data_IF_880177081888
#
_entry.id   IF_880177081888
#
_cell.length_a   1.000
_cell.length_b   1.000
_cell.length_c   1.000
_cell.angle_alpha   90.00
_cell.angle_beta   90.00
_cell.angle_gamma   90.00
#
_symmetry.space_group_name_H-M   'P 1'
#
loop_
_entity.id
_entity.type
_entity.pdbx_description
1 polymer ?
#
# COMPACT_ATOMS: atom_id res chain seq x y z
N UNK A 1 73.19 -44.91 14.82
CA UNK A 1 73.31 -44.99 16.14
C UNK A 1 72.28 -43.52 15.72
N UNK A 2 70.76 -44.32 17.09
CA UNK A 2 70.30 -43.18 17.54
C UNK A 2 69.51 -42.10 17.43
N UNK A 3 68.46 -42.76 16.59
CA UNK A 3 67.12 -42.14 16.79
C UNK A 3 66.54 -41.06 17.36
N UNK A 4 66.15 -39.84 17.00
CA UNK A 4 65.50 -39.24 18.09
C UNK A 4 64.03 -39.21 17.05
N UNK A 5 62.69 -39.28 17.62
CA UNK A 5 61.48 -38.98 17.02
C UNK A 5 61.05 -37.84 17.45
N UNK A 6 61.13 -36.98 17.14
CA UNK A 6 60.09 -35.73 17.37
C UNK A 6 59.06 -35.17 16.68
N UNK A 7 57.89 -36.17 17.69
CA UNK A 7 56.35 -35.85 17.68
C UNK A 7 55.94 -34.41 17.66
N UNK A 8 56.02 -34.07 16.39
CA UNK A 8 55.19 -32.64 16.75
C UNK A 8 53.55 -33.08 16.57
N UNK A 9 53.04 -32.40 17.61
CA UNK A 9 51.47 -32.94 17.41
C UNK A 9 50.74 -31.55 16.81
N UNK A 10 50.29 -31.51 15.68
CA UNK A 10 49.50 -30.23 14.70
C UNK A 10 48.24 -30.70 15.75
N UNK A 11 48.02 -29.38 17.03
CA UNK A 11 46.97 -28.96 17.02
C UNK A 11 46.40 -28.57 15.95
N UNK A 12 45.15 -29.55 14.75
CA UNK A 12 43.96 -28.56 14.75
C UNK A 12 43.02 -27.72 15.33
N UNK A 13 43.77 -26.32 15.55
CA UNK A 13 42.43 -25.46 15.94
C UNK A 13 41.22 -25.41 14.86
N UNK A 14 40.37 -26.07 15.29
CA UNK A 14 38.81 -26.16 13.94
C UNK A 14 38.80 -24.33 14.67
N UNK A 15 38.67 -23.74 13.44
CA UNK A 15 37.96 -22.62 13.62
C UNK A 15 36.49 -22.57 13.52
N UNK A 16 35.69 -22.64 14.46
CA UNK A 16 34.02 -22.19 14.42
C UNK A 16 34.00 -21.16 13.36
N UNK A 17 34.61 -21.41 12.12
CA UNK A 17 33.59 -20.22 11.40
C UNK A 17 31.71 -20.35 11.59
N UNK A 18 31.51 -19.73 12.98
CA UNK A 18 30.29 -18.95 13.39
C UNK A 18 30.21 -18.06 11.80
N UNK A 19 29.27 -18.85 10.99
CA UNK A 19 28.71 -17.79 9.85
C UNK A 19 27.36 -17.36 10.52
N UNK A 20 27.99 -16.16 11.50
CA UNK A 20 26.53 -14.86 11.10
C UNK A 20 25.79 -15.70 9.90
N UNK A 21 24.93 -15.84 10.14
CA UNK A 21 23.65 -15.26 9.31
C UNK A 21 23.39 -14.21 9.96
N UNK A 22 23.68 -13.01 9.22
CA UNK A 22 22.54 -11.86 9.21
C UNK A 22 21.71 -12.31 8.99
N UNK A 23 20.74 -12.57 10.70
CA UNK A 23 19.21 -12.37 9.75
C UNK A 23 19.13 -10.95 9.65
N UNK A 24 19.02 -11.02 7.97
CA UNK A 24 18.35 -9.81 7.34
C UNK A 24 17.39 -9.92 8.47
N UNK A 25 17.56 -8.99 9.39
CA UNK A 25 16.52 -8.04 9.97
C UNK A 25 15.20 -7.44 9.15
N UNK A 26 14.63 -8.34 8.36
CA UNK A 26 13.36 -8.25 8.02
C UNK A 26 12.87 -7.38 9.10
N UNK A 27 13.30 -6.12 9.81
CA UNK A 27 12.68 -5.00 10.83
C UNK A 27 11.11 -4.68 9.98
N UNK A 28 10.30 -5.73 9.46
CA UNK A 28 8.86 -5.85 9.28
C UNK A 28 8.42 -4.72 8.43
N UNK A 29 9.11 -4.64 7.67
CA UNK A 29 8.18 -3.26 6.87
C UNK A 29 6.80 -3.86 7.31
N UNK A 30 5.91 -3.18 7.96
CA UNK A 30 4.56 -3.53 8.67
C UNK A 30 3.95 -2.55 7.03
N UNK A 31 3.81 -3.71 6.29
CA UNK A 31 3.03 -3.42 4.89
C UNK A 31 1.46 -3.09 5.39
N UNK A 32 1.34 -1.61 5.11
CA UNK A 32 0.75 -0.61 5.80
C UNK A 32 -0.90 -1.57 5.05
N UNK A 33 -1.69 -1.61 6.07
CA UNK A 33 -3.22 -2.36 5.59
C UNK A 33 -3.53 -1.71 4.81
N UNK A 34 -4.02 -2.70 3.45
CA UNK A 34 -4.58 -2.12 2.16
C UNK A 34 -6.24 -1.25 2.95
N UNK A 35 -6.84 -2.62 3.59
CA UNK A 35 -8.24 -2.34 4.29
C UNK A 35 -8.21 -1.38 4.83
N UNK A 36 -9.34 -0.87 4.77
CA UNK A 36 -9.87 0.33 5.53
C UNK A 36 -10.54 1.24 5.15
N UNK A 37 -11.08 2.30 5.54
CA UNK A 37 -12.13 3.34 4.79
C UNK A 37 -10.70 4.84 4.58
N UNK A 38 -10.97 4.77 3.03
CA UNK A 38 -9.78 5.98 2.99
C UNK A 38 -10.95 7.05 2.08
N UNK A 39 -10.61 8.10 2.98
CA UNK A 39 -11.15 9.43 2.23
C UNK A 39 -10.33 10.24 1.39
N UNK A 40 -11.26 10.21 -0.28
CA UNK A 40 -9.88 10.84 -0.99
C UNK A 40 -10.03 12.63 -0.73
N UNK A 41 -8.73 12.97 -1.25
CA UNK A 41 -8.66 14.49 -0.32
C UNK A 41 -8.00 15.25 -1.50
N UNK A 42 -6.98 14.29 -2.82
CA UNK A 42 -6.94 15.17 -3.71
C UNK A 42 -6.46 13.92 -5.03
N UNK A 43 -6.89 15.00 -6.08
CA UNK A 43 -6.73 14.18 -7.34
C UNK A 43 -5.85 14.68 -8.53
N UNK A 44 -5.04 14.40 -9.23
CA UNK A 44 -4.18 15.11 -10.17
C UNK A 44 -3.51 14.03 -11.27
N UNK A 45 -2.91 14.77 -11.88
CA UNK A 45 -1.79 14.00 -12.92
C UNK A 45 -0.66 13.65 -12.92
N UNK A 46 0.49 13.23 -13.49
CA UNK A 46 1.75 12.91 -13.91
C UNK A 46 2.28 14.04 -15.41
N UNK A 47 2.51 15.33 -14.94
CA UNK A 47 3.36 15.83 -16.43
C UNK A 47 4.29 16.23 -17.10
N UNK A 48 5.32 15.47 -17.62
CA UNK A 48 6.32 15.43 -17.96
C UNK A 48 7.68 15.09 -16.86
N UNK A 49 6.80 13.93 -15.84
CA UNK A 49 7.43 13.21 -14.36
C UNK A 49 6.99 14.04 -13.73
N UNK A 50 6.19 15.07 -13.37
CA UNK A 50 5.85 16.08 -11.99
C UNK A 50 4.25 15.41 -11.80
N UNK A 51 4.44 15.21 -10.95
CA UNK A 51 2.60 15.15 -10.16
C UNK A 51 2.33 16.64 -9.75
N UNK A 52 1.15 17.11 -10.50
CA UNK A 52 0.28 18.10 -10.44
C UNK A 52 -1.18 17.55 -9.63
N UNK A 53 -1.13 17.95 -7.93
CA UNK A 53 -2.40 17.58 -7.21
C UNK A 53 -3.22 18.75 -7.19
N UNK A 54 -4.68 18.59 -6.79
CA UNK A 54 -5.57 19.78 -6.67
C UNK A 54 -6.63 19.25 -5.32
N UNK A 55 -6.85 19.81 -4.84
CA UNK A 55 -7.63 19.38 -3.90
C UNK A 55 -9.09 18.43 -4.42
N UNK A 56 -9.88 17.19 -4.09
CA UNK A 56 -10.50 16.86 -5.01
C UNK A 56 -11.94 17.37 -4.90
N UNK A 57 -11.95 18.10 -5.99
CA UNK A 57 -13.04 18.69 -6.48
C UNK A 57 -14.36 17.74 -6.43
N UNK A 58 -14.85 17.01 -6.27
CA UNK A 58 -15.96 16.16 -6.02
C UNK A 58 -16.54 15.90 -4.54
N UNK A 59 -15.44 16.77 -3.49
CA UNK A 59 -15.47 16.83 -1.80
C UNK A 59 -16.41 18.40 -2.01
N UNK A 60 -17.52 17.86 -1.75
CA UNK A 60 -18.12 19.47 -1.58
C UNK A 60 -18.36 20.11 -0.58
N UNK A 61 -18.27 21.06 -0.32
CA UNK A 61 -18.28 22.31 0.41
C UNK A 61 -19.33 22.13 1.67
N UNK A 62 -19.33 21.42 2.75
CA UNK A 62 -20.68 21.06 4.20
C UNK A 62 -20.93 19.79 3.59
N UNK A 63 -20.40 18.57 2.93
CA UNK A 63 -20.30 17.57 3.28
C UNK A 63 -19.30 16.51 3.89
N UNK A 64 -19.53 15.68 4.19
CA UNK A 64 -18.54 14.43 4.36
C UNK A 64 -17.68 14.45 2.98
N UNK A 65 -16.42 13.95 3.18
CA UNK A 65 -15.56 13.84 1.87
C UNK A 65 -16.15 12.11 1.59
N UNK A 66 -15.80 12.09 0.04
CA UNK A 66 -16.25 10.63 -0.74
C UNK A 66 -15.35 9.99 -0.15
N UNK A 67 -15.33 8.64 -0.08
CA UNK A 67 -14.37 7.47 0.60
C UNK A 67 -14.46 6.08 -0.24
N UNK A 68 -13.22 5.74 -0.08
CA UNK A 68 -13.33 3.94 -0.34
C UNK A 68 -13.10 3.42 0.69
N UNK A 69 -13.82 2.70 0.89
CA UNK A 69 -13.85 1.39 2.23
C UNK A 69 -13.67 0.00 1.80
N UNK A 70 -12.07 -0.38 2.14
CA UNK A 70 -11.37 -1.36 1.74
C UNK A 70 -12.11 -2.43 2.71
N UNK A 71 -12.79 -3.50 2.87
CA UNK A 71 -12.86 -4.45 3.52
C UNK A 71 -12.08 -6.04 4.17
N UNK A 72 -11.72 -6.25 4.99
CA UNK A 72 -10.71 -7.19 5.38
C UNK A 72 -11.26 -8.38 4.35
N UNK A 73 -12.63 -9.11 3.97
CA UNK A 73 -13.07 -9.94 3.44
C UNK A 73 -13.07 -9.64 1.63
N UNK A 74 -12.35 -8.59 1.14
CA UNK A 74 -12.18 -8.15 0.04
C UNK A 74 -13.44 -7.71 -0.86
N UNK A 75 -14.67 -7.20 0.34
CA UNK A 75 -15.74 -6.33 -0.23
C UNK A 75 -15.36 -5.19 -0.21
N UNK A 76 -15.70 -3.92 -1.08
CA UNK A 76 -15.71 -2.34 -1.26
C UNK A 76 -16.90 -1.77 -1.29
N UNK A 77 -16.94 -0.46 -0.50
CA UNK A 77 -17.75 0.64 -0.33
C UNK A 77 -17.36 1.89 -0.89
N UNK A 78 -18.08 2.06 -2.29
CA UNK A 78 -17.75 3.70 -2.13
C UNK A 78 -19.16 4.51 -1.85
N UNK A 79 -18.23 5.54 -1.25
CA UNK A 79 -19.57 6.52 -0.83
C UNK A 79 -19.37 7.84 -1.34
N UNK A 80 -19.86 8.16 -1.69
CA UNK A 80 -20.26 9.79 -2.96
C UNK A 80 -21.08 10.89 -2.08
N UNK A 81 -20.92 11.66 -1.27
CA UNK A 81 -21.64 13.03 -1.02
C UNK A 81 -22.03 14.12 -2.20
N UNK A 82 -23.22 14.12 -2.15
CA UNK A 82 -24.26 15.10 -2.89
C UNK A 82 -24.51 16.01 -2.04
N UNK A 83 -24.19 17.34 -2.33
CA UNK A 83 -24.87 18.65 -1.48
C UNK A 83 -25.88 19.38 -2.43
N UNK A 84 -26.61 18.37 -2.91
CA UNK A 84 -27.77 19.55 -3.59
C UNK A 84 -29.03 19.18 -2.73
N UNK A 85 -28.93 17.94 -1.59
CA UNK A 85 -29.79 18.12 -0.32
C UNK A 85 -29.37 18.80 0.91
N UNK A 86 -30.17 18.76 1.82
CA UNK A 86 -29.30 19.24 2.97
C UNK A 86 -30.25 18.40 4.06
N UNK A 87 -29.22 17.61 4.88
CA UNK A 87 -28.12 17.56 4.46
C UNK A 87 -27.80 16.20 3.55
N UNK A 88 -26.45 16.69 3.24
CA UNK A 88 -25.84 15.69 2.25
C UNK A 88 -26.25 14.45 2.04
N UNK A 89 -26.54 14.16 0.80
CA UNK A 89 -26.94 12.48 0.32
C UNK A 89 -25.84 11.81 0.31
N UNK A 90 -25.94 10.74 0.96
CA UNK A 90 -24.52 9.56 0.83
C UNK A 90 -25.40 8.57 -0.50
N UNK A 91 -24.91 8.40 -1.44
CA UNK A 91 -24.87 7.72 -2.55
C UNK A 91 -23.55 6.65 -2.31
N UNK A 92 -24.23 4.98 -2.26
CA UNK A 92 -23.11 4.23 -2.11
C UNK A 92 -23.22 3.22 -3.24
N UNK A 93 -21.73 2.48 -3.54
CA UNK A 93 -21.79 1.91 -4.78
C UNK A 93 -21.19 0.77 -3.71
N UNK A 94 -21.54 -0.79 -4.00
CA UNK A 94 -21.10 -1.89 -3.54
C UNK A 94 -20.51 -3.07 -4.59
N UNK A 95 -18.90 -3.31 -4.41
CA UNK A 95 -18.59 -4.69 -5.20
C UNK A 95 -17.46 -5.17 -3.81
N UNK A 96 -16.48 -5.45 -4.90
CA UNK A 96 -14.85 -6.55 -4.60
C UNK A 96 -13.63 -5.77 -4.96
N UNK A 97 -12.91 -5.92 -4.11
CA UNK A 97 -11.62 -5.58 -4.39
C UNK A 97 -10.67 -6.59 -4.35
N UNK A 98 -9.75 -6.40 -5.21
CA UNK A 98 -8.32 -7.43 -5.11
C UNK A 98 -6.83 -6.64 -5.47
N UNK A 99 -6.30 -7.53 -4.76
CA UNK A 99 -4.85 -6.70 -5.00
C UNK A 99 -3.46 -7.80 -5.54
N UNK A 100 -3.11 -7.21 -6.54
CA UNK A 100 -2.15 -8.16 -6.90
C UNK A 100 -0.34 -7.41 -7.01
N UNK A 101 -0.07 -7.23 -6.48
CA UNK A 101 0.98 -6.68 -6.09
C UNK A 101 0.91 -5.40 -5.72
N UNK A 102 1.37 -4.23 -6.77
CA UNK A 102 1.21 -3.23 -6.45
C UNK A 102 -0.10 -2.29 -7.43
N UNK A 103 -1.13 -3.72 -7.95
CA UNK A 103 -2.20 -3.25 -8.46
C UNK A 103 -3.76 -3.89 -7.96
N UNK A 104 -4.67 -2.94 -7.35
CA UNK A 104 -5.82 -2.25 -6.84
C UNK A 104 -6.66 -2.64 -7.84
N UNK A 105 -7.78 -3.52 -8.34
CA UNK A 105 -8.59 -4.23 -8.98
C UNK A 105 -9.84 -3.78 -7.99
N UNK A 106 -10.88 -3.01 -8.14
CA UNK A 106 -12.18 -2.59 -7.58
C UNK A 106 -13.23 -3.05 -8.96
N UNK A 107 -14.04 -3.40 -8.38
CA UNK A 107 -15.23 -3.93 -9.18
C UNK A 107 -16.89 -3.26 -8.44
N UNK A 108 -16.89 -2.20 -8.76
CA UNK A 108 -18.02 -1.51 -8.28
C UNK A 108 -19.59 -1.65 -9.33
N UNK A 109 -20.57 -2.39 -9.18
CA UNK A 109 -21.85 -2.63 -10.10
C UNK A 109 -21.29 -3.30 -11.26
N UNK A 110 -20.31 -3.74 -11.38
CA UNK A 110 -19.83 -4.69 -12.92
C UNK A 110 -18.90 -3.77 -13.40
N UNK A 111 -18.79 -2.76 -13.06
CA UNK A 111 -17.50 -1.87 -13.97
C UNK A 111 -16.08 -2.06 -13.12
N UNK A 112 -15.37 -2.62 -13.90
CA UNK A 112 -14.12 -2.66 -13.11
C UNK A 112 -12.76 -1.61 -14.06
N UNK A 113 -12.18 -0.79 -12.61
CA UNK A 113 -11.53 -0.01 -12.35
C UNK A 113 -9.73 -0.93 -11.47
N UNK A 114 -8.68 -0.75 -12.21
CA UNK A 114 -7.22 -0.81 -12.01
C UNK A 114 -6.59 0.13 -12.02
N UNK A 115 -6.29 0.26 -10.79
CA UNK A 115 -4.56 1.19 -10.36
C UNK A 115 -3.94 1.03 -9.76
N UNK A 116 -2.84 1.03 -10.02
CA UNK A 116 -1.50 1.05 -9.49
C UNK A 116 -1.48 1.79 -8.24
N UNK A 117 -1.48 1.08 -6.64
CA UNK A 117 -0.93 1.77 -5.75
C UNK A 117 0.65 2.13 -5.78
N UNK A 118 0.87 3.62 -5.53
CA UNK A 118 2.09 4.27 -5.66
C UNK A 118 2.56 4.77 -4.58
N UNK A 119 1.72 4.24 -3.94
CA UNK A 119 2.18 4.75 -1.82
C UNK A 119 0.89 4.18 -1.03
N UNK A 120 1.28 3.30 -0.34
CA UNK A 120 0.53 2.85 0.43
C UNK A 120 1.33 2.92 2.28
N UNK A 121 0.65 3.74 3.16
CA UNK A 121 1.36 4.19 4.39
C UNK A 121 0.09 3.70 5.67
N UNK A 122 0.21 4.27 6.79
CA UNK A 122 -0.47 4.10 7.47
C UNK A 122 -1.84 4.79 7.72
N UNK A 123 -1.11 6.17 7.16
CA UNK A 123 -2.29 6.82 7.20
C UNK A 123 -2.34 8.06 5.72
N UNK A 124 -1.99 6.96 4.52
CA UNK A 124 -1.81 7.72 3.17
C UNK A 124 -2.39 6.32 2.29
N UNK A 125 -3.05 6.69 1.00
CA UNK A 125 -3.07 5.66 -0.39
C UNK A 125 -3.23 6.66 -1.06
N UNK A 126 -2.20 6.26 -2.43
CA UNK A 126 -2.00 6.90 -3.67
C UNK A 126 -2.17 5.60 -4.48
N UNK A 127 -2.98 6.21 -5.61
CA UNK A 127 -3.62 5.51 -6.55
C UNK A 127 -3.21 5.94 -8.21
N UNK A 128 -2.90 5.17 -8.74
CA UNK A 128 -2.23 5.89 -10.10
C UNK A 128 -3.51 5.01 -11.24
N UNK A 129 -4.53 5.47 -12.14
CA UNK A 129 -4.72 4.88 -13.11
C UNK A 129 -4.02 4.66 -14.59
N UNK A 130 -4.44 3.86 -15.28
CA UNK A 130 -3.54 3.64 -16.85
C UNK A 130 -3.37 4.83 -17.18
N UNK A 131 -4.49 6.05 -17.49
CA UNK A 131 -4.62 7.48 -18.05
C UNK A 131 -3.80 8.35 -17.06
N UNK A 132 -3.32 7.98 -16.20
CA UNK A 132 -2.09 8.82 -15.32
C UNK A 132 -3.06 9.46 -14.22
N UNK A 133 -4.18 9.59 -13.93
CA UNK A 133 -5.01 10.06 -13.08
C UNK A 133 -4.45 9.77 -12.34
N UNK A 134 -4.04 10.31 -10.44
CA UNK A 134 -3.47 10.13 -9.47
C UNK A 134 -4.68 10.71 -8.55
N UNK A 135 -5.26 9.65 -7.32
CA UNK A 135 -6.13 9.60 -6.68
C UNK A 135 -5.13 9.72 -5.22
N UNK A 136 -6.01 10.44 -4.77
CA UNK A 136 -4.88 10.80 -2.92
C UNK A 136 -5.87 10.41 -2.05
N UNK A 137 -5.76 9.58 -1.09
CA UNK A 137 -6.60 8.73 -0.02
C UNK A 137 -6.13 9.29 1.47
N UNK A 138 -6.90 9.79 2.20
CA UNK A 138 -6.27 10.19 3.42
C UNK A 138 -7.60 9.00 4.41
N UNK A 139 -6.28 7.62 5.28
CA UNK A 139 -7.36 7.19 6.16
C UNK A 139 -8.23 7.82 7.15
N UNK A 140 -9.00 7.02 7.56
CA UNK A 140 -10.02 7.93 8.11
C UNK A 140 -9.88 7.47 9.72
#
# INVERSE_FOLDING_TARGET
>A
MKNRSLLFAFALSFGLFATSCSDDDNDGETLAPLAGKWNITQVGTTLAGQEYLIDAPQNQSGCSKDYLDLKIDNDVNQGNYDSTNNPCELITRTGTYSRSHNDLTTILEGQTKVQDIVNLTLTELKLKDANGLIEVYERD
#
